data_IF_120736276952
#
_entry.id   IF_120736276952
#
_cell.length_a   1.000
_cell.length_b   1.000
_cell.length_c   1.000
_cell.angle_alpha   90.00
_cell.angle_beta   90.00
_cell.angle_gamma   90.00
#
_symmetry.space_group_name_H-M   'P 1'
#
loop_
_entity.id
_entity.type
_entity.pdbx_description
1 polymer ?
#
# COMPACT_ATOMS: atom_id res chain seq x y z
N UNK A 1 14.61 -4.35 20.59
CA UNK A 1 14.09 -3.59 19.52
C UNK A 1 15.20 -3.14 17.87
N UNK A 2 15.04 -3.06 17.05
CA UNK A 2 16.34 -3.21 16.09
C UNK A 2 16.69 -1.54 16.18
N UNK A 3 16.66 -0.62 16.30
CA UNK A 3 16.75 0.50 16.36
C UNK A 3 18.09 0.30 17.66
N UNK A 4 17.71 -0.33 19.01
CA UNK A 4 18.09 -0.85 19.89
C UNK A 4 19.96 -1.13 19.64
N UNK A 5 19.57 -2.39 18.82
CA UNK A 5 21.14 -3.31 18.08
C UNK A 5 21.51 -2.12 16.83
N UNK A 6 21.08 -1.42 16.54
CA UNK A 6 21.89 -0.12 15.72
C UNK A 6 22.84 0.61 16.52
N UNK A 7 21.95 1.23 17.86
CA UNK A 7 22.40 2.17 18.65
C UNK A 7 23.95 1.34 19.18
N UNK A 8 23.75 0.30 20.05
CA UNK A 8 24.90 -0.67 20.15
C UNK A 8 26.05 -1.46 19.69
N UNK A 9 25.25 -0.77 18.26
CA UNK A 9 26.71 -1.62 17.01
C UNK A 9 26.41 -2.87 16.92
N UNK A 10 25.46 -3.65 17.34
CA UNK A 10 25.34 -5.14 16.95
C UNK A 10 24.33 -6.01 15.71
N UNK A 11 23.87 -4.49 14.96
CA UNK A 11 23.31 -4.46 13.69
C UNK A 11 23.45 -3.49 12.95
N UNK A 12 24.33 -3.41 11.61
CA UNK A 12 24.68 -2.28 10.45
C UNK A 12 23.62 -1.83 10.02
N UNK A 13 22.50 -2.36 9.78
CA UNK A 13 21.19 -1.88 9.34
C UNK A 13 20.26 -2.36 9.82
N UNK A 14 18.72 -2.02 9.56
CA UNK A 14 17.35 -2.31 9.84
C UNK A 14 16.14 -1.46 8.68
N UNK A 15 15.26 -2.27 8.72
CA UNK A 15 14.16 -1.57 8.25
C UNK A 15 13.16 -1.59 8.79
N UNK A 16 12.39 -0.46 9.57
CA UNK A 16 12.15 -0.43 10.93
C UNK A 16 10.71 0.57 9.78
N UNK A 17 9.05 0.67 9.99
CA UNK A 17 8.20 1.45 9.70
C UNK A 17 8.16 2.95 10.59
N UNK A 18 7.78 3.39 9.47
CA UNK A 18 8.05 5.22 10.20
C UNK A 18 9.51 5.58 10.47
N UNK A 19 9.15 7.04 9.89
CA UNK A 19 10.88 8.11 10.21
C UNK A 19 10.74 7.95 12.19
N UNK A 20 10.67 7.01 12.77
CA UNK A 20 11.70 7.06 13.54
C UNK A 20 13.58 7.24 13.64
N UNK A 21 13.90 8.34 12.80
CA UNK A 21 14.90 8.80 13.08
C UNK A 21 15.20 8.66 14.77
N UNK A 22 15.31 7.63 15.21
CA UNK A 22 15.64 8.06 16.24
C UNK A 22 16.30 9.88 17.09
N UNK A 23 16.06 9.94 17.65
CA UNK A 23 16.83 11.51 17.69
C UNK A 23 18.38 11.43 17.94
N UNK A 24 18.59 10.33 18.04
CA UNK A 24 20.40 9.92 17.87
C UNK A 24 20.76 10.33 17.10
N UNK A 25 21.75 10.93 16.60
CA UNK A 25 22.53 11.77 15.02
C UNK A 25 23.02 10.50 14.73
N UNK A 26 23.66 9.32 15.23
CA UNK A 26 24.83 8.27 15.08
C UNK A 26 23.59 7.68 13.64
N UNK A 27 22.57 7.54 13.83
CA UNK A 27 21.60 6.94 13.12
C UNK A 27 21.53 7.96 11.59
N UNK A 28 21.07 7.30 10.26
CA UNK A 28 20.72 8.01 9.11
C UNK A 28 20.41 6.79 8.37
N UNK A 29 19.42 7.24 7.43
CA UNK A 29 19.00 6.64 6.19
C UNK A 29 20.06 5.90 5.06
N UNK A 30 19.33 4.91 5.16
CA UNK A 30 20.48 4.10 3.68
C UNK A 30 20.12 5.27 2.44
N UNK A 31 19.50 5.66 2.13
CA UNK A 31 18.84 6.34 1.16
C UNK A 31 18.50 7.84 1.61
N UNK A 32 19.40 8.83 1.64
CA UNK A 32 18.74 10.24 1.82
C UNK A 32 18.07 10.48 1.26
N UNK A 33 18.13 10.58 0.18
CA UNK A 33 16.62 11.05 -0.92
C UNK A 33 15.71 9.87 -1.10
N UNK A 34 15.01 9.20 -0.18
CA UNK A 34 14.03 8.65 -0.33
C UNK A 34 13.39 8.48 -1.62
N UNK A 35 13.14 9.53 -1.17
CA UNK A 35 11.50 10.58 -2.42
C UNK A 35 12.07 10.27 -3.95
N UNK A 36 13.60 10.42 -4.25
CA UNK A 36 13.80 10.08 -5.76
C UNK A 36 13.87 8.33 -6.11
N UNK A 37 14.20 7.68 -5.07
CA UNK A 37 14.27 6.47 -4.63
C UNK A 37 12.67 5.87 -4.78
N UNK A 38 12.34 6.33 -4.54
CA UNK A 38 10.62 5.95 -4.53
C UNK A 38 9.90 6.31 -5.93
N UNK A 39 10.05 7.02 -6.69
CA UNK A 39 9.72 7.80 -7.69
C UNK A 39 10.49 6.94 -8.84
N UNK A 40 12.00 7.00 -9.00
CA UNK A 40 12.52 5.60 -9.85
C UNK A 40 12.10 4.39 -9.46
N UNK A 41 11.87 3.95 -8.10
CA UNK A 41 11.53 2.67 -8.22
C UNK A 41 9.52 2.39 -9.04
N UNK A 42 8.99 3.35 -8.89
CA UNK A 42 7.37 3.83 -9.43
C UNK A 42 7.82 3.48 -10.94
N UNK A 43 8.36 5.03 -11.42
CA UNK A 43 9.18 4.88 -13.04
C UNK A 43 9.26 3.69 -13.65
N UNK A 44 10.24 2.94 -12.84
CA UNK A 44 10.68 1.54 -13.69
C UNK A 44 9.50 0.21 -13.24
N UNK A 45 8.83 0.27 -12.74
CA UNK A 45 8.21 -0.77 -12.25
C UNK A 45 6.33 -0.68 -12.37
N UNK A 46 6.30 0.81 -12.15
CA UNK A 46 4.61 1.02 -12.30
C UNK A 46 3.95 0.32 -10.97
N UNK A 47 4.54 -0.14 -10.13
CA UNK A 47 4.28 -0.56 -8.67
C UNK A 47 4.58 0.88 -7.83
N UNK A 48 3.24 0.94 -6.68
CA UNK A 48 3.41 1.92 -5.76
C UNK A 48 2.92 0.76 -4.71
N UNK A 49 3.77 0.86 -3.85
CA UNK A 49 4.12 -0.20 -2.30
C UNK A 49 2.79 0.59 -1.34
N UNK A 50 2.09 -0.56 -0.92
CA UNK A 50 1.24 -0.09 0.05
C UNK A 50 -0.27 -0.16 -0.22
N UNK A 51 -1.05 -0.91 -0.39
CA UNK A 51 -2.38 -0.55 -0.66
C UNK A 51 -3.66 -1.67 0.86
N UNK A 52 -4.12 -0.86 1.36
CA UNK A 52 -4.69 -1.41 2.49
C UNK A 52 -5.43 -1.86 1.66
N UNK A 53 -5.82 -3.45 2.28
CA UNK A 53 -7.20 -4.51 1.63
C UNK A 53 -8.45 -4.43 2.60
N UNK A 54 -9.42 -4.21 2.04
CA UNK A 54 -10.69 -4.67 3.04
C UNK A 54 -11.18 -6.13 2.52
N UNK A 55 -11.27 -6.56 3.94
CA UNK A 55 -11.40 -8.34 3.86
C UNK A 55 -12.53 -8.57 4.75
N UNK A 56 -13.57 -9.44 3.38
CA UNK A 56 -15.00 -9.71 4.28
C UNK A 56 -14.66 -11.42 3.98
N UNK A 57 -14.97 -12.38 5.52
CA UNK A 57 -15.12 -13.49 5.45
C UNK A 57 -16.02 -13.88 4.28
N UNK A 58 -16.19 -15.05 3.72
CA UNK A 58 -16.99 -15.49 2.49
C UNK A 58 -18.13 -15.62 3.40
N UNK A 59 -18.13 -16.80 3.89
CA UNK A 59 -19.37 -16.88 4.60
C UNK A 59 -20.86 -15.44 5.30
N UNK A 60 -19.80 -14.60 5.51
CA UNK A 60 -21.16 -13.62 5.87
C UNK A 60 -21.51 -12.34 4.40
N UNK A 61 -20.93 -13.03 3.58
CA UNK A 61 -21.05 -12.77 2.15
C UNK A 61 -22.31 -13.29 1.62
N UNK A 62 -22.38 -14.63 1.87
CA UNK A 62 -23.47 -15.98 1.18
C UNK A 62 -24.09 -15.54 2.07
N UNK A 63 -24.07 -15.44 3.43
CA UNK A 63 -25.70 -15.03 4.20
C UNK A 63 -26.20 -13.73 3.72
N UNK A 64 -25.41 -12.38 3.65
CA UNK A 64 -26.00 -11.68 3.08
C UNK A 64 -25.18 -10.76 2.09
N UNK A 65 -25.90 -11.01 0.56
CA UNK A 65 -25.01 -11.17 -0.75
C UNK A 65 -24.91 -9.27 -0.56
N UNK A 66 -25.84 -8.39 -0.31
CA UNK A 66 -26.41 -6.91 -0.08
C UNK A 66 -24.90 -6.40 0.69
N UNK A 67 -24.05 -6.89 1.36
CA UNK A 67 -22.64 -6.39 2.06
C UNK A 67 -21.51 -6.03 1.35
N UNK A 68 -21.72 -6.81 0.11
CA UNK A 68 -20.61 -6.22 -0.43
C UNK A 68 -20.55 -4.80 -1.58
N UNK A 69 -21.87 -4.76 -1.92
CA UNK A 69 -22.28 -3.70 -2.35
C UNK A 69 -22.51 -2.09 -1.54
N UNK A 70 -23.27 -2.31 -0.52
CA UNK A 70 -23.22 -1.79 0.95
C UNK A 70 -21.57 -0.69 1.34
N UNK A 71 -20.84 -1.80 1.48
CA UNK A 71 -19.42 -1.67 1.86
C UNK A 71 -18.94 -0.85 0.87
N UNK A 72 -18.77 -1.26 -0.16
CA UNK A 72 -18.59 -0.14 -1.43
C UNK A 72 -18.89 1.02 -2.05
N UNK A 73 -20.43 1.17 -1.51
CA UNK A 73 -20.68 2.48 -1.15
C UNK A 73 -20.40 3.16 -0.47
N UNK A 74 -20.71 2.77 1.04
CA UNK A 74 -20.46 3.25 1.88
C UNK A 74 -18.84 3.97 2.21
N UNK A 75 -18.03 2.86 1.35
CA UNK A 75 -16.10 3.25 1.30
C UNK A 75 -15.81 4.25 0.43
N UNK A 76 -16.79 4.77 -1.08
CA UNK A 76 -16.77 5.60 -2.18
C UNK A 76 -17.10 6.54 -1.15
N UNK A 77 -18.37 6.61 -0.72
CA UNK A 77 -18.73 7.84 0.08
C UNK A 77 -17.58 8.71 1.32
N UNK A 78 -17.18 7.71 1.61
CA UNK A 78 -15.94 7.86 2.45
C UNK A 78 -14.79 8.52 2.02
N UNK A 79 -14.21 8.04 0.66
CA UNK A 79 -13.34 8.42 -0.09
C UNK A 79 -13.64 9.85 -0.65
N UNK A 80 -14.76 10.33 -1.23
CA UNK A 80 -15.13 11.64 -1.21
C UNK A 80 -15.21 12.59 -0.45
N UNK A 81 -15.45 12.57 0.64
CA UNK A 81 -15.26 12.98 2.16
C UNK A 81 -13.96 13.01 2.51
N UNK A 82 -12.94 12.29 2.25
CA UNK A 82 -11.13 11.98 2.82
C UNK A 82 -10.93 13.46 2.84
N UNK A 83 -11.01 13.63 1.95
CA UNK A 83 -9.99 15.46 1.84
C UNK A 83 -10.49 16.38 3.04
N UNK A 84 -11.95 16.48 3.27
CA UNK A 84 -11.91 17.16 4.89
C UNK A 84 -11.06 17.05 6.06
N UNK A 85 -10.74 15.58 6.11
CA UNK A 85 -10.12 14.80 7.05
C UNK A 85 -8.43 15.01 7.24
N UNK A 86 -8.23 15.14 6.08
CA UNK A 86 -6.71 15.28 5.99
C UNK A 86 -6.09 16.56 7.00
N UNK A 87 -5.10 16.06 7.25
CA UNK A 87 -4.20 17.45 7.88
C UNK A 87 -3.35 17.33 6.75
N UNK A 88 -2.28 19.11 6.96
CA UNK A 88 -1.29 19.56 6.14
C UNK A 88 -0.11 18.32 6.01
N UNK A 89 0.39 17.30 6.79
CA UNK A 89 1.06 16.31 6.16
C UNK A 89 0.43 15.16 5.00
N UNK A 90 -0.71 15.06 5.08
CA UNK A 90 -1.40 13.74 4.57
C UNK A 90 -1.98 14.43 3.09
N UNK A 91 -2.45 15.96 3.22
CA UNK A 91 -2.40 16.83 1.88
C UNK A 91 -0.80 17.13 1.22
N UNK A 92 0.41 17.06 1.94
CA UNK A 92 0.99 17.30 0.83
C UNK A 92 1.71 16.04 1.03
N UNK A 93 1.66 14.85 0.99
CA UNK A 93 1.29 13.31 0.60
C UNK A 93 0.94 12.87 -0.61
N UNK A 94 -0.17 13.02 0.13
CA UNK A 94 -1.42 12.82 -1.65
C UNK A 94 -1.21 13.81 -2.53
N UNK A 95 -0.45 14.75 -2.66
CA UNK A 95 0.01 15.88 -3.29
C UNK A 95 1.81 15.55 -4.28
N UNK A 96 2.15 14.76 -3.55
CA UNK A 96 3.41 14.56 -4.14
C UNK A 96 3.45 12.85 -4.97
N UNK A 97 2.36 11.97 -4.29
CA UNK A 97 1.80 10.52 -4.85
C UNK A 97 1.38 11.05 -6.12
N UNK A 98 0.19 11.58 -6.35
CA UNK A 98 -0.36 11.80 -7.63
C UNK A 98 0.80 12.82 -8.52
N UNK A 99 1.53 13.23 -7.83
CA UNK A 99 2.62 13.66 -8.70
C UNK A 99 3.21 12.85 -9.70
N UNK A 100 4.00 11.74 -8.83
CA UNK A 100 4.74 10.88 -8.98
C UNK A 100 3.83 9.73 -10.13
N UNK A 101 2.33 9.38 -9.60
CA UNK A 101 1.55 8.44 -10.35
C UNK A 101 1.35 9.60 -11.69
N UNK A 102 1.10 10.49 -11.88
CA UNK A 102 1.18 11.24 -13.07
C UNK A 102 -0.50 11.46 -13.32
N UNK A 103 -1.35 10.61 -12.05
CA UNK A 103 -2.75 10.71 -11.74
C UNK A 103 -3.39 10.03 -10.64
N UNK A 104 -4.51 10.42 -10.10
CA UNK A 104 -5.23 10.22 -9.20
C UNK A 104 -5.14 8.62 -8.40
N UNK A 105 -4.57 8.26 -7.71
CA UNK A 105 -4.67 7.15 -7.25
C UNK A 105 -6.63 6.60 -7.63
N UNK A 106 -5.88 5.09 -7.82
CA UNK A 106 -7.64 4.36 -7.70
C UNK A 106 -7.67 2.77 -7.26
N UNK A 107 -8.33 2.61 -5.89
CA UNK A 107 -9.07 1.83 -5.34
C UNK A 107 -9.48 0.67 -7.21
N UNK A 108 -9.06 -0.06 -7.78
CA UNK A 108 -9.52 -0.58 -9.11
C UNK A 108 -8.51 -1.36 -9.41
N UNK A 109 -8.82 -2.41 -10.11
CA UNK A 109 -7.65 -3.46 -10.54
C UNK A 109 -8.17 -3.48 -12.02
N UNK A 110 -8.74 -2.07 -12.39
CA UNK A 110 -8.78 -2.06 -13.69
C UNK A 110 -8.33 -0.62 -14.51
N UNK A 111 -7.76 0.68 -13.34
CA UNK A 111 -7.22 1.46 -13.45
C UNK A 111 -6.27 1.93 -12.48
N UNK A 112 -5.42 3.04 -12.80
CA UNK A 112 -4.39 3.33 -12.27
C UNK A 112 -3.11 1.87 -12.00
N UNK A 113 -2.40 2.16 -10.52
CA UNK A 113 -1.42 1.17 -10.18
C UNK A 113 -1.55 0.11 -9.39
N UNK A 114 -3.27 0.18 -9.25
CA UNK A 114 -3.27 -1.13 -7.37
C UNK A 114 -2.81 -1.94 -8.57
N UNK A 115 -3.53 -3.08 -9.46
CA UNK A 115 -3.30 -4.09 -10.44
C UNK A 115 -1.90 -4.40 -9.99
N UNK A 116 -1.01 -3.42 -10.64
CA UNK A 116 0.18 -3.44 -10.43
C UNK A 116 1.41 -4.01 -9.23
N UNK A 117 0.50 -3.06 -8.61
CA UNK A 117 1.42 -3.21 -7.14
C UNK A 117 0.82 -4.22 -6.21
N UNK A 118 -0.58 -5.06 -6.54
CA UNK A 118 -0.79 -6.15 -5.92
C UNK A 118 -0.09 -7.25 -6.60
N UNK A 119 0.07 -7.32 -8.10
CA UNK A 119 0.73 -8.17 -8.78
C UNK A 119 2.12 -8.53 -8.33
N UNK A 120 2.84 -7.26 -8.11
CA UNK A 120 4.00 -7.04 -7.36
C UNK A 120 4.23 -7.97 -5.88
N UNK A 121 3.81 -7.64 -5.04
CA UNK A 121 3.61 -8.55 -3.64
C UNK A 121 3.25 -9.45 -3.98
N UNK A 122 2.12 -10.57 -4.99
CA UNK A 122 2.23 -11.61 -5.09
C UNK A 122 3.72 -12.14 -5.25
N UNK A 123 4.40 -11.73 -6.56
CA UNK A 123 5.16 -12.14 -7.08
C UNK A 123 6.30 -12.57 -5.72
N UNK A 124 6.54 -11.00 -5.00
CA UNK A 124 7.47 -11.28 -4.13
C UNK A 124 7.44 -12.19 -2.94
N UNK A 125 5.72 -12.48 -2.47
CA UNK A 125 5.25 -13.70 -2.20
C UNK A 125 5.31 -14.90 -2.00
N UNK A 126 5.55 -15.32 -3.68
CA UNK A 126 5.83 -16.60 -3.99
C UNK A 126 7.53 -16.62 -3.82
N UNK A 127 8.54 -15.94 -4.58
CA UNK A 127 9.70 -15.69 -4.25
C UNK A 127 10.29 -15.73 -3.29
N UNK A 128 9.99 -15.43 -2.00
CA UNK A 128 9.94 -15.65 -0.72
C UNK A 128 9.61 -16.77 0.31
N UNK A 129 8.58 -17.72 -0.64
CA UNK A 129 8.55 -18.91 -0.37
C UNK A 129 7.32 -18.55 0.68
N UNK A 130 6.38 -17.76 0.52
CA UNK A 130 4.88 -17.42 1.48
C UNK A 130 3.57 -18.19 1.38
N UNK A 131 3.70 -17.85 0.09
CA UNK A 131 2.73 -18.57 -1.23
C UNK A 131 3.29 -20.06 -1.55
N UNK A 132 2.51 -20.93 -2.10
CA UNK A 132 3.29 -22.29 -2.52
C UNK A 132 2.72 -22.17 -3.99
N UNK A 133 2.01 -20.91 -4.48
CA UNK A 133 1.55 -20.79 -5.62
C UNK A 133 0.84 -19.62 -5.84
N UNK A 134 1.01 -18.85 -7.52
CA UNK A 134 0.34 -17.73 -7.90
C UNK A 134 -1.08 -17.64 -7.66
N UNK A 135 -2.32 -17.25 -7.11
CA UNK A 135 -3.58 -17.06 -7.49
C UNK A 135 -3.49 -16.06 -8.48
N UNK A 136 -4.38 -16.14 -9.56
CA UNK A 136 -5.22 -15.50 -9.90
C UNK A 136 -5.92 -13.91 -9.17
N UNK A 137 -5.48 -11.98 -9.55
CA UNK A 137 -5.53 -11.61 -8.59
C UNK A 137 -7.23 -11.35 -8.43
N UNK A 138 -7.86 -11.61 -9.60
CA UNK A 138 -9.58 -11.34 -9.90
C UNK A 138 -10.03 -12.19 -8.59
N UNK A 139 -9.81 -13.87 -8.48
CA UNK A 139 -10.02 -14.37 -7.80
C UNK A 139 -10.21 -14.24 -6.14
N UNK A 140 -9.48 -13.05 -6.03
CA UNK A 140 -9.19 -12.57 -4.49
C UNK A 140 -9.78 -11.45 -3.99
N UNK A 141 -11.06 -11.34 -4.69
CA UNK A 141 -12.19 -10.30 -4.81
C UNK A 141 -13.14 -10.70 -5.30
N UNK A 142 -14.27 -10.20 -4.82
CA UNK A 142 -15.82 -10.39 -4.46
C UNK A 142 -16.29 -9.92 -6.26
N UNK A 143 -17.28 -10.04 -6.87
CA UNK A 143 -17.31 -9.61 -8.47
C UNK A 143 -17.89 -8.77 -8.52
N UNK A 144 -18.58 -7.92 -7.27
CA UNK A 144 -19.04 -6.55 -7.48
C UNK A 144 -17.62 -5.44 -7.23
N UNK A 145 -16.82 -5.94 -6.49
CA UNK A 145 -15.77 -5.34 -6.33
C UNK A 145 -14.55 -5.30 -7.72
N UNK A 146 -14.80 -6.26 -8.79
CA UNK A 146 -13.86 -5.88 -9.79
C UNK A 146 -14.56 -5.35 -11.34
N UNK A 147 -15.57 -4.40 -10.79
CA UNK A 147 -16.35 -4.03 -11.78
C UNK A 147 -17.04 -2.15 -11.00
N UNK A 148 -15.94 -1.27 -10.30
CA UNK A 148 -16.09 -0.31 -9.81
C UNK A 148 -17.06 0.98 -10.81
#
# INVERSE_FOLDING_TARGET
HAIELLEKGELDAALEPYQTLSSNPRLRLIFPDYRKVEEEFFRRTGAFPINHLLVLREHIAEAHPWIVESLLTAFREAEALAERYRNEEEKQEAAWERKVMGEDFYYSLKKGCARRSLATLIEYQIQQGILDSKPEIESLFFSQALDP
#
